data_IF_211662940799
#
_entry.id   IF_211662940799
#
_cell.length_a   1.000
_cell.length_b   1.000
_cell.length_c   1.000
_cell.angle_alpha   90.00
_cell.angle_beta   90.00
_cell.angle_gamma   90.00
#
_symmetry.space_group_name_H-M   'P 1'
#
loop_
_entity.id
_entity.type
_entity.pdbx_description
1 polymer ?
#
# COMPACT_ATOMS: atom_id res chain seq x y z
N UNK A 1 -25.26 -52.95 12.30
CA UNK A 1 -24.06 -52.38 13.39
C UNK A 1 -22.71 -52.41 12.25
N UNK A 2 -22.92 -51.05 12.01
CA UNK A 2 -21.36 -50.75 11.42
C UNK A 2 -20.58 -49.43 12.02
N UNK A 3 -19.64 -49.80 12.68
CA UNK A 3 -18.88 -49.57 13.41
C UNK A 3 -17.87 -48.04 12.69
N UNK A 4 -18.36 -47.05 13.20
CA UNK A 4 -17.31 -45.70 12.72
C UNK A 4 -15.87 -45.79 12.89
N UNK A 5 -15.07 -45.78 11.81
CA UNK A 5 -13.72 -46.03 12.08
C UNK A 5 -13.62 -44.61 12.81
N UNK A 6 -12.28 -45.00 14.14
CA UNK A 6 -11.95 -43.68 15.11
C UNK A 6 -11.04 -42.71 14.39
N UNK A 7 -11.04 -41.75 13.56
CA UNK A 7 -9.85 -40.95 12.92
C UNK A 7 -9.08 -40.63 14.69
N UNK A 8 -8.12 -41.30 14.60
CA UNK A 8 -6.98 -40.88 15.51
C UNK A 8 -6.37 -39.93 14.75
N UNK A 9 -6.52 -38.51 15.19
CA UNK A 9 -5.30 -37.25 15.04
C UNK A 9 -3.97 -37.35 15.70
N UNK A 10 -3.20 -37.98 14.59
CA UNK A 10 -1.65 -37.90 15.17
C UNK A 10 -1.73 -36.21 15.97
N UNK A 11 -1.29 -35.80 16.77
CA UNK A 11 -0.40 -34.54 17.33
C UNK A 11 1.45 -34.56 16.51
N UNK A 12 1.26 -33.38 15.57
CA UNK A 12 2.78 -33.31 15.37
C UNK A 12 3.14 -32.48 16.50
N UNK A 13 3.95 -33.49 17.64
CA UNK A 13 4.93 -32.83 18.16
C UNK A 13 6.07 -32.70 17.58
N UNK A 14 7.13 -31.47 17.28
CA UNK A 14 8.11 -30.63 17.13
C UNK A 14 7.86 -30.45 15.35
N UNK A 15 7.07 -29.42 15.27
CA UNK A 15 7.36 -28.24 14.06
C UNK A 15 8.48 -27.37 14.83
N UNK A 16 9.67 -27.74 14.39
CA UNK A 16 10.78 -26.62 14.32
C UNK A 16 10.22 -25.42 13.63
N UNK A 17 9.87 -24.11 14.27
CA UNK A 17 9.38 -23.03 13.85
C UNK A 17 10.32 -22.40 13.60
N UNK A 18 10.43 -22.34 11.78
CA UNK A 18 11.62 -21.79 10.88
C UNK A 18 11.27 -19.69 11.43
N UNK A 19 12.68 -19.57 11.47
CA UNK A 19 12.52 -18.13 12.15
C UNK A 19 11.81 -17.36 10.63
N UNK A 20 10.63 -16.68 11.25
CA UNK A 20 9.48 -16.29 9.64
C UNK A 20 10.71 -15.26 9.13
N UNK A 21 11.40 -15.05 8.13
CA UNK A 21 12.29 -14.24 7.32
C UNK A 21 11.69 -12.58 7.87
N UNK A 22 12.26 -11.13 8.51
CA UNK A 22 11.76 -10.26 8.78
C UNK A 22 11.16 -9.16 7.77
N UNK A 23 10.05 -9.57 7.59
CA UNK A 23 9.28 -8.52 6.72
C UNK A 23 9.97 -7.62 5.80
N UNK A 24 10.85 -7.42 4.97
CA UNK A 24 11.59 -6.80 4.81
C UNK A 24 10.91 -5.21 4.51
N UNK A 25 10.77 -4.24 5.47
CA UNK A 25 10.20 -2.76 5.02
C UNK A 25 10.28 -2.02 3.70
N UNK A 26 10.10 -2.10 2.88
CA UNK A 26 9.87 -1.20 1.20
C UNK A 26 10.87 0.27 1.59
N UNK A 27 11.71 0.13 1.14
CA UNK A 27 12.17 1.91 1.28
C UNK A 27 12.21 2.92 0.09
N UNK A 28 11.65 3.75 0.38
CA UNK A 28 11.32 4.57 -0.75
C UNK A 28 12.17 5.70 -1.12
N UNK A 29 13.02 5.52 -2.36
CA UNK A 29 14.49 6.24 -3.04
C UNK A 29 14.32 7.07 -3.50
N UNK A 30 14.29 8.01 -3.91
CA UNK A 30 13.59 9.42 -4.80
C UNK A 30 14.75 9.09 -6.41
N UNK A 31 14.31 9.48 -7.26
CA UNK A 31 15.00 9.32 -8.83
C UNK A 31 16.07 10.27 -8.57
N UNK A 32 16.04 11.40 -8.11
CA UNK A 32 17.56 12.39 -7.76
C UNK A 32 18.49 11.36 -6.92
N UNK A 33 18.05 10.87 -5.67
CA UNK A 33 18.96 9.65 -5.23
C UNK A 33 19.23 8.44 -5.68
N UNK A 34 18.81 8.11 -6.60
CA UNK A 34 19.00 7.32 -7.41
C UNK A 34 20.43 7.08 -8.21
N UNK A 35 20.32 8.24 -8.68
CA UNK A 35 20.73 9.01 -9.75
C UNK A 35 22.22 9.55 -9.05
N UNK A 36 22.44 10.00 -7.91
CA UNK A 36 23.54 10.15 -7.11
C UNK A 36 24.66 8.93 -7.01
N UNK A 37 23.67 7.88 -6.23
CA UNK A 37 24.05 6.68 -6.08
C UNK A 37 24.69 6.06 -7.57
N UNK A 38 24.24 6.24 -9.04
CA UNK A 38 24.74 5.68 -9.57
C UNK A 38 25.52 6.18 -10.70
N UNK A 39 26.05 8.11 -10.03
CA UNK A 39 27.00 8.75 -10.37
C UNK A 39 27.85 8.02 -9.41
N UNK A 40 27.95 8.44 -8.58
CA UNK A 40 29.03 7.54 -7.73
C UNK A 40 30.06 6.64 -8.12
N UNK A 41 28.93 5.44 -8.02
CA UNK A 41 29.25 3.63 -8.66
C UNK A 41 29.90 4.13 -10.06
N UNK A 42 29.34 4.70 -11.05
CA UNK A 42 30.01 5.29 -12.21
C UNK A 42 31.39 5.98 -12.12
N UNK A 43 31.62 6.70 -11.05
CA UNK A 43 32.79 7.25 -10.93
C UNK A 43 34.14 6.07 -9.99
N UNK A 44 33.79 5.33 -9.29
CA UNK A 44 34.42 4.95 -8.65
C UNK A 44 34.46 3.40 -8.97
N UNK A 45 33.81 3.07 -9.59
CA UNK A 45 33.44 1.72 -9.80
C UNK A 45 33.64 0.35 -9.21
N UNK A 46 33.31 0.63 -7.75
CA UNK A 46 32.98 -0.62 -6.51
C UNK A 46 31.85 -0.18 -5.84
N UNK A 47 31.53 -1.28 -5.81
CA UNK A 47 30.10 -1.59 -5.55
C UNK A 47 30.29 -1.41 -4.07
N UNK A 48 31.08 -2.04 -3.37
CA UNK A 48 31.72 -2.38 -1.77
C UNK A 48 31.40 -0.74 -1.47
N UNK A 49 32.60 0.26 -2.04
CA UNK A 49 32.58 1.57 -1.70
C UNK A 49 30.86 2.04 -1.78
N UNK A 50 30.40 2.23 -3.00
CA UNK A 50 29.20 2.54 -2.95
C UNK A 50 28.05 2.24 -2.02
N UNK A 51 28.20 1.12 -1.90
CA UNK A 51 26.77 0.79 -0.41
C UNK A 51 27.55 1.24 0.90
N UNK A 52 28.76 0.96 0.96
CA UNK A 52 29.30 1.80 2.20
C UNK A 52 29.10 3.29 2.84
N UNK A 53 28.96 3.77 1.28
CA UNK A 53 28.79 5.49 0.90
C UNK A 53 27.33 5.55 1.25
N UNK A 54 26.26 4.94 0.45
CA UNK A 54 24.95 5.51 0.77
C UNK A 54 24.09 4.52 1.46
N UNK A 55 24.41 3.50 2.21
CA UNK A 55 24.04 2.80 3.22
C UNK A 55 24.42 2.01 4.39
N UNK A 56 25.56 2.95 4.90
CA UNK A 56 26.27 2.90 6.13
C UNK A 56 25.67 1.57 7.02
N UNK A 57 24.20 2.42 7.44
CA UNK A 57 23.63 1.24 8.29
C UNK A 57 23.04 -0.17 7.44
N UNK A 58 23.24 -0.61 6.44
CA UNK A 58 22.88 -2.03 6.18
C UNK A 58 23.75 -3.24 6.83
N UNK A 59 22.74 -3.91 7.68
CA UNK A 59 23.16 -4.98 8.00
C UNK A 59 24.09 -6.03 6.76
N UNK A 60 24.96 -6.50 7.68
CA UNK A 60 25.85 -8.29 6.39
C UNK A 60 25.11 -8.66 5.41
N UNK A 61 23.79 -9.13 6.01
CA UNK A 61 22.95 -10.27 5.47
C UNK A 61 21.96 -8.99 3.99
N UNK A 62 22.40 -7.94 4.43
CA UNK A 62 21.66 -6.64 3.48
C UNK A 62 22.57 -6.45 2.52
N UNK A 63 23.99 -6.20 2.60
CA UNK A 63 24.92 -5.67 1.55
C UNK A 63 24.70 -6.30 0.21
N UNK A 64 24.29 -7.78 0.10
CA UNK A 64 24.29 -7.88 -1.40
C UNK A 64 22.81 -7.45 -2.14
N UNK A 65 21.80 -7.19 -1.21
CA UNK A 65 20.42 -6.91 -2.05
C UNK A 65 21.00 -5.48 -2.67
N UNK A 66 21.31 -4.84 -1.59
CA UNK A 66 22.07 -3.56 -1.96
C UNK A 66 23.04 -3.14 -3.14
N UNK A 67 24.21 -3.87 -2.91
CA UNK A 67 24.56 -3.84 -4.61
C UNK A 67 23.77 -4.63 -5.50
N UNK A 68 22.90 -5.20 -5.59
CA UNK A 68 21.81 -5.32 -7.11
C UNK A 68 20.94 -4.72 -7.40
N UNK A 69 20.52 -3.41 -6.09
CA UNK A 69 19.62 -2.45 -6.43
C UNK A 69 20.63 -1.41 -7.41
N UNK A 70 21.91 -1.27 -6.51
CA UNK A 70 22.82 -0.78 -7.56
C UNK A 70 22.70 -0.71 -9.14
N UNK A 71 23.21 -2.16 -8.68
CA UNK A 71 23.32 -2.33 -10.05
C UNK A 71 22.20 -2.26 -10.98
N UNK A 72 21.07 -2.16 -10.58
CA UNK A 72 19.49 -2.53 -11.05
C UNK A 72 19.49 -0.81 -11.52
N UNK A 73 19.65 0.09 -10.29
CA UNK A 73 19.70 1.51 -10.94
C UNK A 73 20.53 1.99 -12.16
N UNK A 74 21.91 1.22 -11.86
CA UNK A 74 22.63 1.95 -13.42
C UNK A 74 22.32 1.11 -14.45
N UNK A 75 21.11 -0.22 -14.83
CA UNK A 75 20.62 -0.36 -16.13
C UNK A 75 19.91 0.40 -16.02
N UNK A 76 18.97 0.72 -15.34
CA UNK A 76 17.76 1.73 -15.40
C UNK A 76 18.22 3.42 -15.35
N UNK A 77 19.75 3.80 -15.83
CA UNK A 77 20.16 5.41 -15.39
C UNK A 77 19.55 5.93 -16.21
N UNK A 78 18.88 5.47 -17.95
CA UNK A 78 18.84 6.54 -18.66
C UNK A 78 17.00 6.83 -18.34
N UNK A 79 16.28 5.91 -18.07
CA UNK A 79 15.30 5.84 -17.30
C UNK A 79 15.43 7.28 -16.12
N UNK A 80 16.20 6.88 -15.20
CA UNK A 80 16.24 7.99 -14.14
C UNK A 80 16.72 8.86 -14.22
N UNK A 81 17.41 8.94 -15.03
CA UNK A 81 18.26 10.53 -15.57
C UNK A 81 16.59 11.39 -16.46
N UNK A 82 15.98 10.58 -17.34
CA UNK A 82 14.89 11.35 -17.60
C UNK A 82 13.86 11.77 -17.32
N UNK A 83 13.26 11.03 -16.18
CA UNK A 83 12.44 11.41 -14.99
C UNK A 83 12.89 12.92 -13.93
N UNK A 84 14.28 12.79 -13.60
CA UNK A 84 14.48 14.12 -13.36
C UNK A 84 14.58 15.29 -14.13
N UNK A 85 15.11 15.69 -15.51
CA UNK A 85 15.15 16.74 -16.50
C UNK A 85 13.32 16.66 -16.84
N UNK A 86 12.62 15.60 -16.43
CA UNK A 86 11.44 16.29 -16.71
C UNK A 86 10.56 16.13 -15.06
N UNK A 87 11.68 17.05 -14.31
CA UNK A 87 11.06 17.80 -13.18
C UNK A 87 10.60 16.54 -11.58
N UNK A 88 10.62 15.28 -12.31
CA UNK A 88 10.03 14.38 -11.50
C UNK A 88 11.20 13.69 -10.11
N UNK A 89 12.30 14.41 -10.02
CA UNK A 89 13.37 13.72 -9.34
C UNK A 89 13.07 13.60 -7.69
N UNK A 90 12.29 14.10 -6.74
CA UNK A 90 11.77 14.35 -5.87
C UNK A 90 10.73 12.74 -5.62
N UNK A 91 9.99 12.17 -7.05
CA UNK A 91 9.07 11.18 -6.63
C UNK A 91 9.98 9.54 -6.56
N UNK A 92 9.38 9.03 -5.79
CA UNK A 92 9.49 7.39 -5.30
C UNK A 92 9.36 6.69 -6.63
N UNK A 93 8.62 6.77 -7.07
CA UNK A 93 7.92 5.57 -7.70
C UNK A 93 7.54 6.61 -9.38
N UNK A 94 7.82 6.20 -10.67
CA UNK A 94 7.75 6.29 -11.80
C UNK A 94 6.12 6.16 -12.60
N UNK A 95 4.97 6.05 -12.00
CA UNK A 95 3.97 5.44 -12.04
C UNK A 95 3.26 6.57 -13.32
N UNK A 96 2.95 5.87 -14.54
CA UNK A 96 2.01 7.12 -15.76
C UNK A 96 0.78 7.18 -15.03
N UNK A 97 0.21 8.57 -15.72
CA UNK A 97 -0.43 9.20 -15.63
C UNK A 97 -1.36 8.38 -15.82
N UNK A 98 -2.47 8.16 -14.56
CA UNK A 98 -3.72 7.34 -15.13
C UNK A 98 -3.64 5.28 -14.85
N UNK A 99 -1.97 5.30 -14.33
CA UNK A 99 -1.48 4.15 -13.67
C UNK A 99 -1.58 4.18 -12.25
N UNK A 100 -1.58 5.03 -12.04
CA UNK A 100 -2.59 5.01 -10.30
C UNK A 100 -3.82 4.43 -9.63
N UNK A 101 -3.86 3.74 -8.92
CA UNK A 101 -5.18 3.30 -8.39
C UNK A 101 -6.35 4.16 -7.90
N UNK A 102 -6.31 4.99 -8.56
CA UNK A 102 -6.95 7.07 -8.08
C UNK A 102 -7.91 7.43 -9.16
N UNK A 103 -8.79 7.73 -9.50
CA UNK A 103 -9.74 8.59 -9.80
C UNK A 103 -9.14 10.15 -9.68
N UNK A 104 -9.65 10.99 -11.00
CA UNK A 104 -9.02 12.45 -10.54
C UNK A 104 -10.03 13.00 -9.49
N UNK A 105 -9.75 14.21 -8.31
CA UNK A 105 -10.13 15.32 -6.96
C UNK A 105 -11.35 14.90 -8.02
N UNK A 106 -11.99 15.24 -8.64
CA UNK A 106 -13.47 15.70 -8.66
C UNK A 106 -14.12 14.31 -9.41
N UNK A 107 -13.40 13.02 -9.90
CA UNK A 107 -14.68 11.99 -9.98
C UNK A 107 -14.73 11.25 -8.64
N UNK A 108 -13.62 11.18 -7.77
CA UNK A 108 -13.36 10.94 -6.39
C UNK A 108 -14.50 11.90 -5.79
N UNK A 109 -14.57 13.22 -6.02
CA UNK A 109 -15.86 13.74 -4.76
C UNK A 109 -17.14 13.62 -5.15
N UNK A 110 -17.17 13.12 -6.74
CA UNK A 110 -18.61 12.73 -7.35
C UNK A 110 -19.11 11.29 -6.20
N UNK A 111 -18.07 10.49 -6.50
CA UNK A 111 -18.48 9.16 -5.46
C UNK A 111 -18.71 9.61 -3.96
N UNK A 112 -18.16 10.36 -3.57
CA UNK A 112 -18.40 10.94 -2.25
C UNK A 112 -19.67 11.58 -1.50
N UNK A 113 -19.89 12.01 -2.67
CA UNK A 113 -21.43 13.45 -3.05
C UNK A 113 -22.38 12.14 -2.99
N UNK A 114 -22.46 10.79 -4.04
CA UNK A 114 -23.08 9.57 -4.44
C UNK A 114 -23.32 8.78 -2.98
N UNK A 115 -22.20 8.51 -2.35
CA UNK A 115 -22.23 8.01 -0.59
C UNK A 115 -22.83 8.83 0.18
N UNK A 116 -22.84 10.12 0.07
CA UNK A 116 -23.68 10.63 1.35
C UNK A 116 -25.22 10.54 0.84
N UNK A 117 -25.13 10.59 -0.22
CA UNK A 117 -26.93 10.84 -0.79
C UNK A 117 -27.42 9.29 -0.13
N UNK A 118 -26.75 8.10 -0.48
CA UNK A 118 -27.16 6.87 -0.09
C UNK A 118 -26.65 6.56 0.71
N UNK A 119 -26.02 7.36 2.14
CA UNK A 119 -26.42 7.55 3.57
C UNK A 119 -27.16 8.19 3.90
N UNK A 120 -27.89 9.32 3.73
CA UNK A 120 -28.97 10.32 3.68
C UNK A 120 -29.99 9.32 3.89
N UNK A 121 -30.14 8.50 2.10
CA UNK A 121 -31.31 7.53 2.18
C UNK A 121 -31.46 6.57 2.72
N UNK A 122 -30.57 6.26 3.74
CA UNK A 122 -30.55 5.00 4.52
C UNK A 122 -30.25 3.76 3.93
N UNK A 123 -30.03 3.77 2.77
CA UNK A 123 -29.28 2.46 1.78
C UNK A 123 -28.07 2.37 2.11
N UNK A 124 -27.66 0.82 2.42
CA UNK A 124 -26.35 0.55 2.15
C UNK A 124 -26.06 0.05 1.28
N UNK A 125 -24.47 0.27 1.09
CA UNK A 125 -23.89 0.48 -0.53
C UNK A 125 -22.88 -0.55 -0.33
N UNK A 126 -23.22 -1.84 -1.46
CA UNK A 126 -22.10 -2.97 -1.14
C UNK A 126 -21.32 -2.36 -1.72
N UNK A 127 -19.79 -3.45 -1.63
CA UNK A 127 -18.63 -3.24 -2.45
C UNK A 127 -18.62 -3.18 -3.57
N UNK A 128 -19.90 -4.27 -4.20
CA UNK A 128 -19.81 -4.48 -5.77
C UNK A 128 -20.52 -2.88 -6.70
N UNK A 129 -21.58 -2.19 -5.67
CA UNK A 129 -21.95 -1.09 -6.25
C UNK A 129 -21.12 0.32 -5.79
N UNK A 130 -20.09 0.16 -5.01
CA UNK A 130 -18.96 1.43 -5.19
C UNK A 130 -18.15 1.27 -6.00
N UNK A 131 -18.12 0.03 -6.48
CA UNK A 131 -17.29 -0.47 -7.92
C UNK A 131 -17.60 -0.05 -9.04
N UNK A 132 -18.52 0.09 -9.34
CA UNK A 132 -19.51 0.22 -10.29
C UNK A 132 -19.52 1.96 -10.64
N UNK A 133 -20.01 2.37 -9.11
CA UNK A 133 -20.20 3.85 -9.66
C UNK A 133 -18.57 4.57 -9.66
N UNK A 134 -17.35 3.57 -8.98
CA UNK A 134 -16.05 3.84 -9.45
C UNK A 134 -15.50 4.18 -10.83
N UNK A 135 -16.39 2.88 -11.76
CA UNK A 135 -15.93 2.69 -12.90
C UNK A 135 -17.05 3.32 -14.00
N UNK A 136 -17.99 3.61 -13.51
CA UNK A 136 -18.44 4.68 -14.07
C UNK A 136 -18.06 6.30 -13.50
N UNK A 137 -17.88 6.46 -12.86
CA UNK A 137 -16.92 7.73 -13.07
C UNK A 137 -15.75 8.39 -13.79
N UNK A 138 -15.04 6.70 -13.23
CA UNK A 138 -13.58 6.79 -14.75
C UNK A 138 -14.49 7.07 -16.03
N UNK A 139 -15.25 6.56 -16.51
CA UNK A 139 -16.03 6.59 -17.74
C UNK A 139 -16.54 8.19 -17.99
N UNK A 140 -17.31 8.63 -17.52
CA UNK A 140 -17.69 10.10 -17.26
C UNK A 140 -16.37 10.82 -17.52
N UNK A 141 -15.15 10.51 -16.52
CA UNK A 141 -13.98 10.91 -16.74
C UNK A 141 -12.61 11.09 -18.51
N UNK A 142 -13.43 9.97 -19.31
CA UNK A 142 -12.83 9.54 -20.75
C UNK A 142 -11.81 8.62 -20.25
N UNK A 143 -11.17 8.56 -18.80
CA UNK A 143 -10.65 7.40 -18.57
C UNK A 143 -10.54 6.28 -19.63
N UNK A 144 -9.10 5.61 -19.81
CA UNK A 144 -8.99 4.31 -20.62
C UNK A 144 -9.80 3.09 -19.93
N UNK A 145 -10.24 1.78 -20.69
CA UNK A 145 -10.77 1.00 -19.30
C UNK A 145 -9.78 -0.04 -18.86
N UNK A 146 -8.74 0.08 -19.15
CA UNK A 146 -7.72 -0.18 -18.65
C UNK A 146 -6.48 0.26 -17.47
N UNK A 147 -6.66 1.72 -17.38
CA UNK A 147 -6.02 2.72 -16.26
C UNK A 147 -6.72 2.22 -14.58
N UNK A 148 -8.19 1.40 -14.77
CA UNK A 148 -8.83 1.85 -13.61
C UNK A 148 -9.53 0.83 -13.67
N UNK A 149 -9.56 -0.46 -12.64
CA UNK A 149 -10.62 -1.50 -12.58
C UNK A 149 -11.13 -1.43 -10.95
N UNK A 150 -11.26 -0.27 -10.22
CA UNK A 150 -11.99 -0.17 -9.25
C UNK A 150 -11.37 -1.37 -8.07
N UNK A 151 -10.64 -1.83 -7.95
CA UNK A 151 -9.96 -3.12 -7.16
C UNK A 151 -10.14 -3.25 -5.68
N UNK A 152 -10.24 -3.82 -5.27
CA UNK A 152 -10.10 -4.03 -3.66
C UNK A 152 -9.64 -3.21 -2.95
N UNK A 153 -7.98 -3.11 -3.38
CA UNK A 153 -7.36 -2.38 -2.69
C UNK A 153 -7.30 -1.03 -2.83
N UNK A 154 -8.11 -0.66 -3.86
CA UNK A 154 -8.35 1.28 -4.08
C UNK A 154 -9.12 1.01 -3.49
N UNK A 155 -10.35 0.05 -3.08
CA UNK A 155 -12.02 0.74 -2.53
C UNK A 155 -11.09 0.66 -1.10
N UNK A 156 -10.67 -0.22 -1.00
CA UNK A 156 -10.09 0.12 0.99
C UNK A 156 -9.22 1.36 0.97
N UNK A 157 -8.45 1.84 -0.10
CA UNK A 157 -7.82 3.30 0.09
C UNK A 157 -8.80 4.35 0.01
N UNK A 158 -9.62 4.06 -0.93
CA UNK A 158 -10.92 5.39 -0.78
C UNK A 158 -11.84 5.79 0.41
N UNK A 159 -12.07 4.62 0.95
CA UNK A 159 -13.19 4.78 1.93
C UNK A 159 -12.50 5.04 3.35
N UNK A 160 -10.85 4.67 3.54
CA UNK A 160 -10.16 4.97 4.20
C UNK A 160 -9.63 6.50 4.07
N UNK A 161 -9.72 7.03 3.41
CA UNK A 161 -9.12 8.56 3.12
C UNK A 161 -10.42 9.14 2.98
N UNK A 162 -11.63 9.26 2.56
CA UNK A 162 -12.65 10.01 2.54
C UNK A 162 -13.77 9.37 3.99
N UNK A 163 -12.81 8.52 5.27
CA UNK A 163 -13.69 8.45 6.29
C UNK A 163 -15.03 7.35 6.46
N UNK A 164 -15.38 6.53 5.35
CA UNK A 164 -15.94 5.76 5.43
C UNK A 164 -15.63 4.34 5.91
N UNK A 165 -14.48 4.27 6.19
CA UNK A 165 -14.06 3.24 7.25
C UNK A 165 -14.36 3.60 8.73
N UNK A 166 -15.63 2.67 9.00
CA UNK A 166 -15.89 2.81 10.58
C UNK A 166 -15.06 1.87 11.59
N UNK A 167 -13.96 2.40 12.31
CA UNK A 167 -13.09 2.36 13.06
C UNK A 167 -14.52 1.92 13.82
N UNK A 168 -14.31 0.41 15.00
CA UNK A 168 -15.16 0.50 15.96
C UNK A 168 -15.02 1.50 17.23
N UNK A 169 -16.48 2.41 17.10
CA UNK A 169 -16.64 2.97 18.39
C UNK A 169 -16.70 2.31 19.44
N UNK A 170 -16.10 2.42 20.66
CA UNK A 170 -15.76 1.70 21.40
C UNK A 170 -17.07 1.17 22.51
N UNK A 171 -17.10 0.20 23.42
CA UNK A 171 -18.26 0.24 24.06
C UNK A 171 -18.38 1.31 24.89
N UNK A 172 -19.82 1.29 25.08
CA UNK A 172 -20.29 2.48 25.75
C UNK A 172 -20.70 1.77 27.63
N UNK A 173 -20.43 1.94 28.08
CA UNK A 173 -20.52 1.66 29.29
C UNK A 173 -21.64 2.77 30.27
N UNK A 174 -23.08 2.10 29.98
CA UNK A 174 -24.13 2.45 30.65
C UNK A 174 -24.29 2.21 31.69
N UNK A 175 -23.72 3.39 32.91
CA UNK A 175 -23.72 3.11 34.45
C UNK A 175 -24.17 4.55 34.67
N UNK A 176 -25.86 4.09 35.36
CA UNK A 176 -25.87 5.07 36.27
C UNK A 176 -26.16 4.19 37.91
N UNK A 177 -25.61 4.63 38.52
CA UNK A 177 -26.18 4.22 39.99
C UNK A 177 -25.88 5.66 40.38
N UNK A 178 -27.11 6.10 40.89
CA UNK A 178 -26.90 7.55 41.84
C UNK A 178 -26.88 6.97 43.26
N UNK A 179 -25.85 7.93 43.68
CA UNK A 179 -25.36 8.02 45.19
C UNK A 179 -26.39 8.97 45.94
N UNK A 180 -26.61 8.05 46.99
CA UNK A 180 -27.67 9.25 48.36
C UNK A 180 -26.68 10.64 48.27
N UNK A 181 -27.84 11.83 48.73
CA UNK A 181 -27.76 12.70 49.54
C UNK A 181 -27.99 13.11 50.82
N UNK A 182 -27.70 12.67 52.10
CA UNK A 182 -28.44 13.15 53.30
C UNK A 182 -28.87 14.44 53.02
N UNK A 183 -29.96 14.93 53.75
CA UNK A 183 -30.36 15.67 54.98
C UNK A 183 -31.64 15.15 55.58
#
# INVERSE_FOLDING_TARGET
MAGRPRVVRVQPADAIAEPTRPVQRREAVSYVRKLEVVAFYEARKSLDETVAHFFPDAAASQVRAKKQLVMRWRRERGKIAAICEAGGGRKTNDRKVGMGATLSADAEQRIVDWLHEEHAADRAVSAKRLSERAMQAAQEDKLHPDCFKASWTWRQSFLRRHGFVQGAQGGQPTDPTPTGTTL
#
